data_IF_800219773859
#
_entry.id   IF_800219773859
#
_cell.length_a   1.000
_cell.length_b   1.000
_cell.length_c   1.000
_cell.angle_alpha   90.00
_cell.angle_beta   90.00
_cell.angle_gamma   90.00
#
_symmetry.space_group_name_H-M   'P 1'
#
loop_
_entity.id
_entity.type
_entity.pdbx_description
1 polymer ?
#
# COMPACT_ATOMS: atom_id res chain seq x y z
N UNK A 1 1.91 31.49 -23.69
CA UNK A 1 2.39 30.66 -22.38
C UNK A 1 2.02 29.52 -21.76
N UNK A 2 3.14 28.81 -21.88
CA UNK A 2 3.08 26.99 -20.83
C UNK A 2 2.15 27.07 -20.34
N UNK A 3 1.31 25.99 -19.74
CA UNK A 3 0.35 25.81 -18.65
C UNK A 3 1.38 24.97 -17.68
N UNK A 4 1.20 25.77 -16.65
CA UNK A 4 1.90 24.91 -15.38
C UNK A 4 1.60 23.82 -15.22
N UNK A 5 2.12 22.75 -14.59
CA UNK A 5 2.39 21.39 -14.05
C UNK A 5 2.52 21.77 -12.33
N UNK A 6 1.63 20.90 -11.87
CA UNK A 6 1.65 20.40 -10.34
C UNK A 6 1.35 18.90 -10.44
N UNK A 7 2.75 18.50 -9.92
CA UNK A 7 2.68 16.66 -9.23
C UNK A 7 1.91 16.82 -7.83
N UNK A 8 1.04 15.95 -7.77
CA UNK A 8 1.00 16.06 -6.25
C UNK A 8 1.24 14.00 -5.94
N UNK A 9 2.29 13.79 -5.20
CA UNK A 9 2.46 11.93 -4.36
C UNK A 9 2.05 11.61 -3.51
N UNK A 10 1.27 10.61 -3.63
CA UNK A 10 0.26 10.40 -2.38
C UNK A 10 1.45 8.97 -2.13
N UNK A 11 1.48 8.63 -0.59
CA UNK A 11 1.56 7.88 0.33
C UNK A 11 0.30 6.92 -0.11
N UNK A 12 -0.22 5.57 -0.02
CA UNK A 12 -0.98 4.63 -0.24
C UNK A 12 -1.59 3.90 1.20
N UNK A 13 -0.84 3.29 2.46
CA UNK A 13 -0.99 2.66 3.17
C UNK A 13 -1.22 3.78 4.38
N UNK A 14 -2.62 3.55 4.63
CA UNK A 14 -3.02 4.73 6.09
C UNK A 14 -3.60 6.01 5.27
N UNK A 15 -3.11 6.24 4.21
CA UNK A 15 -3.24 7.82 3.51
C UNK A 15 -4.28 7.60 2.21
N UNK A 16 -4.28 6.43 1.25
CA UNK A 16 -5.18 6.45 0.88
C UNK A 16 -5.73 5.33 0.88
N UNK A 17 -5.16 4.60 1.73
CA UNK A 17 -6.34 3.38 1.42
C UNK A 17 -6.33 3.17 3.89
N UNK A 18 -7.40 2.37 4.14
CA UNK A 18 -7.70 2.78 5.65
C UNK A 18 -6.53 2.21 6.35
N UNK A 19 -5.44 1.03 6.26
CA UNK A 19 -4.68 0.15 6.85
C UNK A 19 -3.46 -0.38 6.21
N UNK A 20 -2.64 -1.37 6.25
CA UNK A 20 -1.26 -1.53 6.02
C UNK A 20 -2.00 -2.38 5.08
N UNK A 21 -1.43 -2.46 3.71
CA UNK A 21 -2.16 -3.45 2.80
C UNK A 21 -2.13 -4.57 2.86
N UNK A 22 -0.50 -5.27 3.75
CA UNK A 22 -1.23 -6.38 4.06
C UNK A 22 -1.64 -6.82 5.18
N UNK A 23 -2.80 -5.87 5.98
CA UNK A 23 -3.79 -6.10 6.93
C UNK A 23 -5.05 -6.76 6.55
N UNK A 24 -5.04 -6.52 4.96
CA UNK A 24 -6.33 -6.82 4.03
C UNK A 24 -6.27 -8.37 3.99
N UNK A 25 -6.43 -8.91 2.97
CA UNK A 25 -6.52 -10.51 2.41
C UNK A 25 -4.75 -10.98 2.82
N UNK A 26 -4.14 -10.12 2.72
CA UNK A 26 -2.72 -11.11 2.60
C UNK A 26 -2.45 -11.90 4.33
N UNK A 27 -2.96 -11.01 5.13
CA UNK A 27 -2.47 -11.64 6.48
C UNK A 27 -3.45 -12.63 6.80
N UNK A 28 -4.85 -12.08 6.59
CA UNK A 28 -5.92 -12.92 6.49
C UNK A 28 -5.85 -14.61 5.51
N UNK A 29 -5.00 -14.18 4.52
CA UNK A 29 -5.29 -16.25 3.59
C UNK A 29 -3.85 -16.72 4.35
N UNK A 30 -2.73 -16.08 5.04
CA UNK A 30 -2.12 -17.27 5.70
C UNK A 30 -2.39 -17.18 7.08
N UNK A 31 -3.73 -16.62 7.58
CA UNK A 31 -4.18 -16.99 9.23
C UNK A 31 -3.33 -16.93 9.83
N UNK A 32 -2.65 -14.98 9.99
CA UNK A 32 -1.58 -14.80 10.99
C UNK A 32 -2.56 -13.41 11.45
N UNK A 33 -2.40 -13.27 12.63
CA UNK A 33 -2.99 -12.06 13.59
C UNK A 33 -1.78 -10.87 12.97
N UNK A 34 -2.23 -9.39 12.56
CA UNK A 34 -1.55 -8.79 11.92
C UNK A 34 -0.32 -8.38 13.27
N UNK A 35 -0.91 -8.29 14.37
CA UNK A 35 0.05 -7.95 15.20
C UNK A 35 1.30 -8.84 15.70
N UNK A 36 1.02 -10.27 15.42
CA UNK A 36 2.02 -11.18 15.51
C UNK A 36 2.95 -11.16 14.56
N UNK A 37 2.55 -10.64 13.18
CA UNK A 37 3.54 -10.42 12.21
C UNK A 37 4.09 -9.05 12.18
N UNK A 38 3.72 -8.17 12.81
CA UNK A 38 3.96 -6.65 12.75
C UNK A 38 5.56 -7.02 13.83
N UNK A 39 4.55 -7.42 15.43
CA UNK A 39 5.74 -7.92 16.06
C UNK A 39 7.36 -8.71 15.73
N UNK A 40 6.71 -9.75 14.76
CA UNK A 40 7.68 -10.50 14.10
C UNK A 40 9.34 -9.73 13.00
N UNK A 41 8.71 -8.78 12.25
CA UNK A 41 9.30 -8.28 11.36
C UNK A 41 9.99 -7.23 12.04
N UNK A 42 9.17 -6.05 13.37
CA UNK A 42 10.16 -5.76 14.09
C UNK A 42 10.95 -5.94 14.94
N UNK A 43 11.14 -7.51 15.10
CA UNK A 43 11.85 -8.55 15.67
C UNK A 43 13.32 -8.35 15.06
N UNK A 44 12.78 -9.13 13.71
CA UNK A 44 13.64 -9.36 12.75
C UNK A 44 14.86 -7.83 12.28
N UNK A 45 14.12 -6.81 11.93
CA UNK A 45 14.14 -5.13 11.56
C UNK A 45 15.39 -5.09 12.55
N UNK A 46 15.43 -5.28 14.51
CA UNK A 46 16.40 -5.38 14.81
C UNK A 46 17.62 -6.25 15.47
N UNK A 47 16.92 -7.20 15.14
CA UNK A 47 17.87 -8.05 15.15
C UNK A 47 19.13 -8.14 14.38
N UNK A 48 18.83 -7.88 13.11
CA UNK A 48 19.60 -8.16 11.83
C UNK A 48 20.09 -6.83 11.38
N UNK A 49 19.78 -5.19 11.78
CA UNK A 49 19.97 -3.90 11.48
C UNK A 49 19.73 -3.98 10.16
N UNK A 50 18.06 -4.63 9.86
CA UNK A 50 17.83 -4.50 8.84
C UNK A 50 16.78 -2.83 7.94
N UNK A 51 16.80 -3.24 7.12
CA UNK A 51 15.60 -2.35 6.65
C UNK A 51 14.16 -2.29 6.99
N UNK A 52 13.14 -1.28 7.37
CA UNK A 52 11.93 -2.10 8.39
C UNK A 52 11.29 -2.27 6.75
N UNK A 53 11.66 -2.03 5.52
CA UNK A 53 10.17 -2.37 4.60
C UNK A 53 10.60 -4.03 4.14
N UNK A 54 12.52 -3.64 4.11
CA UNK A 54 12.63 -5.18 3.73
C UNK A 54 12.66 -6.28 4.37
N UNK A 55 12.39 -5.73 5.77
CA UNK A 55 12.32 -6.71 6.93
C UNK A 55 11.12 -7.10 6.56
N UNK A 56 9.78 -6.67 6.29
CA UNK A 56 8.42 -6.82 6.13
C UNK A 56 8.60 -7.57 4.85
N UNK A 57 9.02 -7.34 4.27
CA UNK A 57 8.87 -7.90 2.65
C UNK A 57 9.56 -9.20 2.72
N UNK A 58 10.83 -9.47 3.21
CA UNK A 58 11.34 -10.99 3.43
C UNK A 58 10.22 -11.55 4.18
N UNK A 59 10.20 -11.40 5.51
CA UNK A 59 8.97 -12.09 6.14
C UNK A 59 7.27 -12.42 5.55
N UNK A 60 7.01 -11.36 4.23
CA UNK A 60 6.16 -11.85 3.63
C UNK A 60 6.88 -13.25 3.11
N UNK A 61 7.43 -13.06 2.12
CA UNK A 61 8.16 -14.47 1.28
C UNK A 61 8.13 -15.48 2.50
N UNK A 62 8.67 -15.38 3.47
CA UNK A 62 8.96 -16.71 4.50
C UNK A 62 7.63 -17.47 4.76
N UNK A 63 6.50 -16.51 5.42
CA UNK A 63 5.47 -16.97 6.19
C UNK A 63 4.74 -17.68 4.77
N UNK A 64 4.97 -16.79 3.54
CA UNK A 64 3.85 -17.59 2.55
C UNK A 64 4.28 -18.68 2.19
N UNK A 65 5.61 -18.57 2.20
CA UNK A 65 6.24 -19.89 1.76
C UNK A 65 5.66 -21.24 2.55
N UNK A 66 5.93 -21.03 4.11
CA UNK A 66 5.44 -21.95 5.36
C UNK A 66 4.45 -22.24 4.93
N UNK A 67 3.17 -21.47 4.71
CA UNK A 67 1.74 -21.74 4.51
C UNK A 67 1.63 -22.36 3.15
N UNK A 68 1.88 -22.64 2.44
CA UNK A 68 1.92 -22.73 0.95
C UNK A 68 1.03 -21.88 -0.17
N UNK A 69 1.63 -20.35 -0.04
CA UNK A 69 0.70 -19.26 -0.70
C UNK A 69 1.80 -18.41 -1.16
N UNK A 70 2.41 -19.12 -2.48
CA UNK A 70 3.73 -18.14 -3.06
C UNK A 70 2.79 -17.17 -3.57
N UNK A 71 4.28 -15.71 -3.30
CA UNK A 71 4.26 -14.81 -3.84
C UNK A 71 4.14 -14.40 -5.55
N UNK A 72 2.79 -14.67 -6.34
CA UNK A 72 2.61 -14.30 -7.36
C UNK A 72 2.25 -13.18 -8.28
N UNK A 73 2.37 -13.01 -9.20
CA UNK A 73 1.99 -11.23 -9.40
C UNK A 73 0.56 -11.56 -9.50
N UNK A 74 -0.05 -12.43 -9.83
CA UNK A 74 -1.74 -13.17 -9.80
C UNK A 74 -1.81 -12.92 -8.84
N UNK A 75 -1.42 -13.29 -7.76
CA UNK A 75 -2.11 -13.60 -6.15
C UNK A 75 -1.88 -11.88 -5.87
N UNK A 76 -0.86 -11.68 -5.84
CA UNK A 76 -0.65 -10.21 -5.54
C UNK A 76 -1.84 -8.81 -5.74
N UNK A 77 -1.80 -9.30 -7.44
CA UNK A 77 -2.96 -8.23 -8.05
C UNK A 77 -4.21 -8.35 -7.26
N UNK A 78 -4.55 -9.96 -7.03
CA UNK A 78 -6.08 -10.62 -6.63
C UNK A 78 -6.35 -9.85 -5.13
N UNK A 79 -5.24 -9.56 -4.17
CA UNK A 79 -5.22 -9.05 -3.23
C UNK A 79 -5.92 -7.78 -3.01
N UNK A 80 -5.15 -7.14 -4.14
CA UNK A 80 -6.19 -5.40 -4.13
C UNK A 80 -7.33 -5.32 -4.24
N UNK A 81 -7.93 -6.52 -4.48
CA UNK A 81 -9.61 -6.42 -4.54
C UNK A 81 -10.75 -5.90 -3.42
N UNK A 82 -9.31 -6.46 -1.99
CA UNK A 82 -10.54 -5.91 -0.85
C UNK A 82 -9.59 -4.87 -0.15
N UNK A 83 -9.11 -3.88 -0.64
CA UNK A 83 -8.53 -2.73 -0.24
C UNK A 83 -9.73 -1.73 0.36
N UNK A 84 -9.59 -1.07 1.29
CA UNK A 84 -10.85 -0.24 1.56
C UNK A 84 -10.13 1.14 1.48
N UNK A 85 -10.59 1.68 1.02
CA UNK A 85 -10.69 3.27 0.96
C UNK A 85 -10.87 4.71 1.86
N UNK A 86 -10.19 5.55 1.95
CA UNK A 86 -10.95 6.25 2.85
C UNK A 86 -11.60 7.39 2.17
N UNK A 87 -12.95 7.93 2.92
CA UNK A 87 -14.11 8.39 2.24
C UNK A 87 -13.66 9.15 1.70
N UNK A 88 -13.99 9.45 0.61
CA UNK A 88 -13.71 10.55 -0.71
C UNK A 88 -12.29 9.85 -1.64
N UNK A 89 -11.47 8.96 -1.14
CA UNK A 89 -10.76 8.86 -2.32
C UNK A 89 -11.23 8.76 -3.61
N UNK A 90 -12.12 7.81 -3.94
CA UNK A 90 -12.56 7.22 -4.86
C UNK A 90 -13.35 7.99 -6.03
N UNK A 91 -13.16 9.51 -5.53
CA UNK A 91 -13.35 11.07 -6.40
C UNK A 91 -12.79 11.84 -6.01
N UNK A 92 -11.58 11.90 -5.48
CA UNK A 92 -10.52 12.79 -4.92
C UNK A 92 -9.60 13.07 -6.35
N UNK A 93 -9.11 11.97 -6.94
CA UNK A 93 -8.36 12.54 -8.35
C UNK A 93 -9.24 13.23 -9.51
N UNK A 94 -10.33 13.23 -9.80
CA UNK A 94 -11.11 13.94 -10.72
C UNK A 94 -12.21 15.21 -10.23
N UNK A 95 -11.59 15.43 -8.71
CA UNK A 95 -12.19 16.70 -8.01
C UNK A 95 -10.82 17.74 -7.75
N UNK A 96 -9.50 16.93 -7.39
CA UNK A 96 -8.28 17.96 -7.80
C UNK A 96 -8.39 18.05 -9.49
N UNK A 97 -8.23 17.70 -10.41
CA UNK A 97 -8.53 17.71 -11.75
C UNK A 97 -9.22 18.40 -12.28
N UNK A 98 -10.39 18.42 -11.65
CA UNK A 98 -11.22 19.60 -12.12
C UNK A 98 -10.82 21.03 -11.56
N UNK A 99 -10.29 21.31 -10.15
CA UNK A 99 -10.19 21.99 -9.69
C UNK A 99 -8.75 22.79 -10.61
N UNK A 100 -8.17 21.71 -10.30
CA UNK A 100 -6.48 22.32 -11.32
C UNK A 100 -6.70 22.73 -12.64
N UNK A 101 -7.89 22.14 -13.10
CA UNK A 101 -8.30 22.65 -14.41
C UNK A 101 -8.82 24.45 -14.38
N UNK A 102 -10.35 24.48 -13.89
CA UNK A 102 -10.34 25.92 -13.40
C UNK A 102 -9.58 26.60 -13.18
N UNK A 103 -8.21 26.59 -12.40
CA UNK A 103 -7.23 27.62 -12.48
C UNK A 103 -6.47 27.51 -13.81
N UNK A 104 -6.19 26.73 -14.51
CA UNK A 104 -5.45 27.21 -16.05
C UNK A 104 -4.29 26.26 -15.62
N UNK A 105 -4.19 25.16 -14.51
CA UNK A 105 -3.10 24.28 -14.64
C UNK A 105 -3.72 22.82 -14.38
N UNK A 106 -2.69 22.18 -15.28
CA UNK A 106 -2.52 20.40 -15.11
C UNK A 106 -2.05 20.17 -13.91
N UNK A 107 -3.06 18.98 -13.35
CA UNK A 107 -2.37 18.06 -12.14
C UNK A 107 -2.03 16.71 -12.51
N UNK A 108 -0.77 16.48 -12.04
CA UNK A 108 -0.42 15.14 -12.39
C UNK A 108 -0.48 14.50 -10.85
N UNK A 109 -0.84 13.00 -10.73
CA UNK A 109 -0.81 11.90 -9.57
C UNK A 109 0.01 10.97 -9.81
N UNK A 110 1.07 11.13 -8.34
CA UNK A 110 2.11 9.52 -8.64
C UNK A 110 1.65 9.46 -7.18
#
# INVERSE_FOLDING_TARGET
MGKITVGIMYDFDKTLCTTDMQNYDFMKNLAIAPEEFWKEASMQTKRYAMDKILSYMLLMIQKSKEKGYPITESYLTSLGKSVLFYRGVQTWFDRINAYGASLGVTVEHY
#
